data_IF_255695706466
#
_entry.id   IF_255695706466
#
_cell.length_a   1.000
_cell.length_b   1.000
_cell.length_c   1.000
_cell.angle_alpha   90.00
_cell.angle_beta   90.00
_cell.angle_gamma   90.00
#
_symmetry.space_group_name_H-M   'P 1'
#
loop_
_entity.id
_entity.type
_entity.pdbx_description
1 polymer ?
#
# COMPACT_ATOMS: atom_id res chain seq x y z
N UNK A 1 39.29 -31.54 -2.01
CA UNK A 1 38.49 -30.92 -3.05
C UNK A 1 37.22 -31.12 -2.86
N UNK A 2 37.26 -32.67 -3.34
CA UNK A 2 35.86 -33.85 -3.75
C UNK A 2 34.90 -33.58 -3.00
N UNK A 3 35.60 -33.91 -1.73
CA UNK A 3 34.34 -34.50 -0.66
C UNK A 3 33.69 -33.08 -0.10
N UNK A 4 34.11 -31.92 -0.31
CA UNK A 4 33.58 -30.83 0.32
C UNK A 4 32.21 -30.69 -0.82
N UNK A 5 32.81 -30.80 -2.16
CA UNK A 5 32.11 -30.82 -3.31
C UNK A 5 30.52 -31.58 -3.09
N UNK A 6 30.67 -32.72 -2.85
CA UNK A 6 29.58 -33.73 -2.59
C UNK A 6 28.66 -33.39 -1.31
N UNK A 7 29.48 -32.70 0.12
CA UNK A 7 29.25 -32.41 1.05
C UNK A 7 27.92 -31.39 0.65
N UNK A 8 28.86 -30.55 -0.16
CA UNK A 8 27.93 -28.91 -0.88
C UNK A 8 26.22 -29.15 -1.34
N UNK A 9 26.61 -30.23 -2.57
CA UNK A 9 25.25 -31.12 -3.24
C UNK A 9 24.55 -31.64 -2.51
N UNK A 10 25.09 -32.74 -1.16
CA UNK A 10 24.48 -33.49 -0.74
C UNK A 10 23.29 -32.45 -0.04
N UNK A 11 23.92 -31.71 0.91
CA UNK A 11 23.36 -30.63 1.84
C UNK A 11 21.98 -29.75 1.26
N UNK A 12 22.23 -29.63 -0.24
CA UNK A 12 20.79 -29.50 -0.79
C UNK A 12 19.29 -30.18 -0.41
N UNK A 13 19.43 -31.49 -0.34
CA UNK A 13 18.42 -31.95 -0.64
C UNK A 13 17.66 -31.44 0.81
N UNK A 14 18.08 -31.78 2.17
CA UNK A 14 17.66 -31.32 3.37
C UNK A 14 17.08 -30.09 3.53
N UNK A 15 18.11 -28.91 2.96
CA UNK A 15 17.43 -27.52 2.60
C UNK A 15 15.97 -27.31 1.67
N UNK A 16 16.55 -27.74 0.96
CA UNK A 16 15.02 -27.57 -0.48
C UNK A 16 13.38 -28.42 0.50
N UNK A 17 13.80 -29.48 1.16
CA UNK A 17 12.68 -29.97 2.14
C UNK A 17 12.06 -28.99 2.89
N UNK A 18 13.30 -28.58 3.95
CA UNK A 18 13.03 -27.97 4.77
C UNK A 18 12.19 -26.44 4.60
N UNK A 19 13.01 -25.67 3.58
CA UNK A 19 12.21 -24.95 2.75
C UNK A 19 10.62 -24.88 2.32
N UNK A 20 10.26 -25.89 2.12
CA UNK A 20 9.19 -25.90 1.45
C UNK A 20 8.07 -26.00 2.70
N UNK A 21 8.86 -26.34 3.93
CA UNK A 21 8.17 -26.12 5.10
C UNK A 21 8.21 -24.97 5.60
N UNK A 22 8.70 -24.14 5.39
CA UNK A 22 9.01 -22.25 5.85
C UNK A 22 9.92 -22.79 6.66
N UNK A 23 10.89 -23.45 6.58
CA UNK A 23 12.21 -22.75 7.15
C UNK A 23 13.02 -22.30 6.04
N UNK A 24 14.14 -21.78 6.96
CA UNK A 24 15.73 -20.90 5.99
C UNK A 24 16.00 -22.00 5.58
N UNK A 25 16.49 -21.78 4.40
CA UNK A 25 17.25 -22.51 3.39
C UNK A 25 18.43 -22.35 3.92
N UNK A 26 19.68 -21.69 4.00
CA UNK A 26 20.96 -21.72 4.33
C UNK A 26 21.11 -22.04 5.82
N UNK A 27 20.59 -22.40 6.87
CA UNK A 27 20.69 -22.45 8.09
C UNK A 27 21.27 -24.26 7.63
N UNK A 28 19.57 -25.05 7.47
CA UNK A 28 19.46 -26.23 6.62
C UNK A 28 20.33 -26.68 5.58
N UNK A 29 20.77 -25.59 4.93
CA UNK A 29 21.80 -25.95 3.57
C UNK A 29 23.43 -26.66 4.59
N UNK A 30 23.80 -25.42 5.44
CA UNK A 30 24.40 -25.50 6.48
C UNK A 30 24.69 -26.77 7.05
N UNK A 31 23.58 -27.22 8.00
CA UNK A 31 23.21 -28.29 8.92
C UNK A 31 23.47 -29.67 7.91
N UNK A 32 22.84 -29.44 6.55
CA UNK A 32 23.11 -30.58 6.01
C UNK A 32 24.59 -30.72 5.01
N UNK A 33 25.47 -29.87 5.18
CA UNK A 33 26.78 -30.06 4.66
C UNK A 33 27.34 -30.53 5.92
N UNK A 34 26.96 -30.44 7.11
CA UNK A 34 27.86 -31.01 7.75
C UNK A 34 27.36 -32.34 8.66
N UNK A 35 26.19 -32.20 8.45
CA UNK A 35 25.43 -33.52 9.20
C UNK A 35 24.55 -34.04 8.67
N UNK A 36 24.43 -34.40 7.01
CA UNK A 36 23.49 -34.61 6.83
C UNK A 36 22.70 -35.60 6.87
N UNK A 37 22.88 -36.48 7.31
CA UNK A 37 22.07 -37.53 7.64
C UNK A 37 21.11 -37.41 8.93
N UNK A 38 21.35 -36.72 10.01
CA UNK A 38 20.99 -36.68 10.54
C UNK A 38 19.97 -35.64 10.22
N UNK A 39 20.65 -34.19 9.79
CA UNK A 39 19.40 -33.16 8.63
C UNK A 39 18.75 -33.24 8.06
N UNK A 40 18.56 -34.58 7.22
CA UNK A 40 17.64 -35.24 6.37
C UNK A 40 16.18 -35.69 7.21
N UNK A 41 16.88 -36.66 8.40
CA UNK A 41 15.75 -37.31 9.27
C UNK A 41 14.44 -36.34 9.51
N UNK A 42 15.70 -35.51 10.08
CA UNK A 42 15.19 -33.77 11.22
C UNK A 42 14.09 -33.10 9.71
N UNK A 43 14.57 -33.08 8.24
CA UNK A 43 14.07 -32.18 7.62
C UNK A 43 12.40 -33.06 7.04
N UNK A 44 12.56 -34.86 7.24
CA UNK A 44 11.79 -35.49 6.72
C UNK A 44 10.27 -35.05 7.57
N UNK A 45 10.83 -35.29 9.29
CA UNK A 45 9.91 -35.44 10.56
C UNK A 45 9.13 -34.27 11.01
N UNK A 46 10.37 -33.24 10.10
CA UNK A 46 9.01 -31.96 10.81
C UNK A 46 8.29 -31.51 10.45
N UNK A 47 7.36 -31.17 11.07
CA UNK A 47 6.04 -30.16 10.96
C UNK A 47 6.06 -28.64 9.69
N UNK A 48 5.39 -29.01 9.04
CA UNK A 48 5.20 -27.08 7.90
C UNK A 48 4.83 -26.41 9.25
N UNK A 49 5.69 -25.19 9.22
CA UNK A 49 5.51 -24.10 9.89
C UNK A 49 4.69 -22.93 8.66
N UNK A 50 3.24 -23.03 9.44
CA UNK A 50 2.32 -22.51 8.46
C UNK A 50 2.26 -21.36 8.71
N UNK A 51 2.60 -20.79 9.98
CA UNK A 51 2.98 -19.11 9.89
C UNK A 51 3.96 -18.81 9.16
N UNK A 52 5.05 -19.12 9.39
CA UNK A 52 6.34 -18.60 8.12
C UNK A 52 5.88 -18.91 6.52
N UNK A 53 4.64 -19.99 6.22
CA UNK A 53 4.96 -20.02 4.78
C UNK A 53 3.84 -18.85 4.37
N UNK A 54 2.57 -18.61 5.40
CA UNK A 54 1.16 -17.41 5.31
C UNK A 54 2.11 -15.75 5.21
N UNK A 55 3.36 -15.69 6.17
CA UNK A 55 3.82 -14.34 6.07
C UNK A 55 5.20 -14.37 5.25
N UNK A 56 5.54 -15.53 4.52
CA UNK A 56 6.18 -15.35 3.47
C UNK A 56 5.47 -15.13 2.30
N UNK A 57 4.37 -15.51 1.79
CA UNK A 57 3.00 -15.36 1.03
C UNK A 57 2.61 -13.78 1.05
N UNK A 58 2.29 -13.63 1.81
CA UNK A 58 1.93 -11.91 2.14
C UNK A 58 2.83 -11.13 1.72
N UNK A 59 4.05 -11.24 2.37
CA UNK A 59 5.51 -10.38 1.98
C UNK A 59 5.77 -10.53 0.21
N UNK A 60 5.12 -11.76 -0.29
CA UNK A 60 5.02 -11.59 -1.60
C UNK A 60 3.91 -11.58 -2.67
N UNK A 61 3.37 -10.66 -2.04
CA UNK A 61 1.98 -9.88 -2.41
C UNK A 61 1.21 -10.78 -2.50
N UNK A 62 0.53 -11.66 -1.75
CA UNK A 62 -0.50 -11.80 -1.36
C UNK A 62 -1.09 -11.28 -0.11
N UNK A 63 -2.64 -11.44 0.20
CA UNK A 63 -3.06 -10.34 1.38
C UNK A 63 -4.81 -11.39 2.23
N UNK A 64 -4.71 -11.47 3.09
CA UNK A 64 -6.10 -11.80 3.28
C UNK A 64 -7.23 -11.42 3.12
N UNK A 65 -8.59 -12.26 2.40
CA UNK A 65 -9.86 -11.61 2.34
C UNK A 65 -10.18 -10.90 3.83
N UNK A 66 -10.64 -10.13 3.93
CA UNK A 66 -11.59 -9.90 5.15
C UNK A 66 -12.71 -10.36 5.39
N UNK A 67 -13.44 -10.94 4.46
CA UNK A 67 -14.63 -12.18 4.65
C UNK A 67 -14.36 -13.42 5.48
N UNK A 68 -13.56 -13.84 4.91
CA UNK A 68 -13.43 -15.50 4.88
C UNK A 68 -11.42 -15.88 5.22
N UNK A 69 -11.00 -14.62 5.56
CA UNK A 69 -9.35 -15.06 6.40
C UNK A 69 -8.23 -15.76 5.33
N UNK A 70 -8.91 -16.18 4.22
CA UNK A 70 -7.93 -16.87 3.80
C UNK A 70 -7.33 -15.99 2.42
N UNK A 71 -5.72 -17.02 1.93
CA UNK A 71 -5.15 -15.70 1.40
C UNK A 71 -5.80 -15.60 -0.31
N UNK A 72 -5.25 -14.47 -0.66
CA UNK A 72 -6.39 -14.16 -2.08
C UNK A 72 -4.96 -13.43 -2.48
N UNK A 73 -4.82 -12.96 -3.82
CA UNK A 73 -3.54 -12.19 -4.88
C UNK A 73 -4.03 -10.94 -4.03
N UNK A 74 -3.09 -10.03 -4.26
CA UNK A 74 -2.83 -8.45 -3.78
C UNK A 74 -4.16 -7.55 -4.40
N UNK A 75 -4.33 -8.03 -5.58
CA UNK A 75 -5.21 -7.14 -7.03
C UNK A 75 -6.61 -8.08 -6.92
N UNK A 76 -6.57 -8.89 -6.00
CA UNK A 76 -8.55 -10.06 -6.19
C UNK A 76 -9.62 -8.33 -6.02
N UNK A 77 -10.14 -8.99 -7.08
CA UNK A 77 -11.39 -8.32 -6.42
C UNK A 77 -12.72 -8.57 -6.52
N UNK A 78 -12.41 -9.86 -6.34
CA UNK A 78 -13.72 -11.03 -5.64
C UNK A 78 -12.94 -12.27 -5.32
N UNK A 79 -13.05 -12.39 -4.41
CA UNK A 79 -12.60 -13.90 -3.09
C UNK A 79 -13.15 -15.13 -3.67
N UNK A 80 -12.20 -15.60 -4.51
CA UNK A 80 -11.96 -17.35 -4.98
C UNK A 80 -12.62 -18.21 -4.11
N UNK A 81 -12.66 -17.97 -2.92
CA UNK A 81 -13.01 -18.66 -1.39
C UNK A 81 -14.70 -18.72 -1.52
N UNK A 82 -14.73 -17.85 -0.53
CA UNK A 82 -16.00 -17.15 -0.27
C UNK A 82 -16.79 -16.45 -1.60
N UNK A 83 -16.27 -16.26 -2.46
CA UNK A 83 -17.01 -15.30 -3.15
C UNK A 83 -17.56 -13.77 -3.19
N UNK A 84 -17.09 -13.57 -2.38
CA UNK A 84 -17.59 -11.77 -1.50
C UNK A 84 -16.60 -10.89 -2.60
N UNK A 85 -16.67 -9.55 -2.56
CA UNK A 85 -16.38 -8.76 -3.45
C UNK A 85 -15.65 -8.28 -2.72
N UNK A 86 -14.39 -7.81 -2.82
CA UNK A 86 -13.24 -7.54 -2.07
C UNK A 86 -12.39 -5.75 -2.42
N UNK A 87 -12.44 -4.92 -1.57
CA UNK A 87 -11.87 -4.00 -2.49
C UNK A 87 -10.40 -3.97 -3.15
N UNK A 88 -10.43 -3.39 -4.28
CA UNK A 88 -9.24 -3.64 -4.85
C UNK A 88 -7.96 -2.62 -3.97
N UNK A 89 -7.08 -3.73 -3.74
CA UNK A 89 -5.79 -3.16 -3.04
C UNK A 89 -5.14 -2.20 -3.87
N UNK A 90 -4.82 -0.84 -3.81
CA UNK A 90 -4.36 -0.20 -4.86
C UNK A 90 -3.04 -0.01 -4.92
N UNK A 91 -2.53 -0.78 -6.26
CA UNK A 91 -1.32 -0.95 -6.68
C UNK A 91 -0.57 0.01 -6.53
N UNK A 92 0.39 0.24 -5.76
CA UNK A 92 1.13 1.09 -5.91
C UNK A 92 2.55 0.96 -6.89
N UNK A 93 1.93 1.69 -7.67
CA UNK A 93 3.12 2.81 -8.43
C UNK A 93 5.23 2.61 -8.47
N UNK A 94 4.85 2.08 -9.76
CA UNK A 94 6.17 2.95 -11.00
C UNK A 94 5.84 4.18 -10.65
N UNK A 95 6.41 5.13 -10.14
CA UNK A 95 6.67 6.40 -10.37
C UNK A 95 5.41 7.02 -11.28
N UNK A 96 4.30 7.95 -10.10
CA UNK A 96 3.27 8.95 -10.56
C UNK A 96 2.86 9.48 -9.14
N UNK A 97 3.12 10.31 -8.55
CA UNK A 97 2.81 10.78 -6.96
C UNK A 97 1.30 10.95 -7.19
N UNK A 98 0.77 11.15 -8.45
CA UNK A 98 -0.59 12.09 -8.78
C UNK A 98 -1.93 11.21 -8.37
N UNK A 99 -2.31 10.17 -8.13
CA UNK A 99 -3.25 9.24 -8.56
C UNK A 99 -4.14 9.16 -7.01
N UNK A 100 -3.40 9.58 -6.01
CA UNK A 100 -3.93 9.83 -4.99
C UNK A 100 -3.88 11.66 -3.98
N UNK A 101 -4.33 12.31 -5.11
CA UNK A 101 -4.24 13.45 -4.24
C UNK A 101 -5.92 13.58 -3.11
N UNK A 102 -5.97 13.91 -2.60
CA UNK A 102 -6.80 14.46 -1.69
C UNK A 102 -6.66 15.51 -0.81
N UNK A 103 -7.52 16.42 -1.19
CA UNK A 103 -7.16 18.04 -0.50
C UNK A 103 -7.03 18.18 0.54
N UNK A 104 -7.73 17.26 1.78
CA UNK A 104 -7.58 17.17 2.96
C UNK A 104 -6.44 17.13 3.87
N UNK A 105 -5.45 16.66 2.88
CA UNK A 105 -4.17 15.71 2.96
C UNK A 105 -3.01 16.83 3.02
N UNK A 106 -3.41 17.90 2.45
CA UNK A 106 -2.76 19.09 1.55
C UNK A 106 -2.51 20.07 3.15
N UNK A 107 -1.18 20.17 3.69
CA UNK A 107 -1.21 21.13 5.40
C UNK A 107 -1.79 22.04 4.88
N UNK A 108 -2.64 22.67 6.20
CA UNK A 108 -3.74 23.97 6.49
C UNK A 108 -3.31 24.82 6.42
N UNK A 109 -1.71 25.18 6.33
CA UNK A 109 -1.05 26.49 6.17
C UNK A 109 -0.60 26.35 4.48
N UNK A 110 -0.37 25.41 3.90
CA UNK A 110 -0.04 25.75 2.41
C UNK A 110 -1.19 26.79 1.69
N UNK A 111 -2.73 26.66 2.59
CA UNK A 111 -3.79 27.15 1.97
C UNK A 111 -3.84 28.70 2.34
N UNK A 112 -2.69 29.21 3.22
CA UNK A 112 -2.65 30.42 3.74
C UNK A 112 -1.46 31.33 3.41
N UNK A 113 -1.37 32.41 3.04
CA UNK A 113 -0.58 33.53 2.98
C UNK A 113 0.07 34.15 3.92
N UNK A 114 0.72 35.02 4.07
CA UNK A 114 0.41 36.55 5.24
C UNK A 114 1.49 37.41 3.95
N UNK A 115 0.04 38.33 3.80
CA UNK A 115 0.69 39.78 2.96
C UNK A 115 0.18 40.85 3.91
N UNK A 116 1.74 41.36 3.95
CA UNK A 116 1.02 42.77 4.89
C UNK A 116 0.97 42.55 6.24
N UNK A 117 1.43 41.25 7.19
CA UNK A 117 0.81 41.05 8.34
C UNK A 117 -0.83 40.23 8.20
N UNK A 118 -1.42 40.64 7.11
CA UNK A 118 -2.69 39.68 6.96
C UNK A 118 -2.98 38.40 6.23
N UNK A 119 -3.10 37.63 7.31
CA UNK A 119 -3.76 36.19 6.70
C UNK A 119 -4.81 36.16 5.59
N UNK A 120 -4.20 35.32 4.59
CA UNK A 120 -5.69 35.67 3.70
C UNK A 120 -5.40 34.02 2.76
N UNK A 121 -6.35 33.54 2.12
CA UNK A 121 -5.91 32.42 1.09
C UNK A 121 -4.87 32.53 0.03
N UNK A 122 -4.23 31.52 -0.27
CA UNK A 122 -3.46 31.01 -0.97
C UNK A 122 -3.95 30.84 -2.54
N UNK A 123 -4.59 31.51 -2.90
CA UNK A 123 -5.58 31.01 -4.51
C UNK A 123 -4.76 30.62 -5.29
N UNK A 124 -3.11 30.14 -5.23
CA UNK A 124 -2.50 29.46 -5.78
C UNK A 124 -2.09 28.30 -6.09
N UNK A 125 -2.38 27.74 -4.46
CA UNK A 125 -2.57 26.45 -4.22
C UNK A 125 -3.86 26.20 -4.63
N UNK A 126 -5.07 26.86 -4.31
CA UNK A 126 -6.06 26.53 -4.12
C UNK A 126 -6.06 25.56 -5.43
N UNK A 127 -5.85 26.55 -6.53
CA UNK A 127 -5.12 26.49 -7.82
C UNK A 127 -4.84 25.04 -8.66
N UNK A 128 -4.00 24.77 -7.73
CA UNK A 128 -3.09 23.82 -7.93
C UNK A 128 -4.40 22.38 -7.51
N UNK A 129 -4.31 22.45 -6.31
CA UNK A 129 -5.54 21.19 -5.52
C UNK A 129 -7.01 20.96 -6.74
N UNK A 130 -7.67 22.18 -7.42
CA UNK A 130 -8.65 22.22 -8.73
C UNK A 130 -7.94 21.71 -9.97
N UNK A 131 -6.60 21.49 -9.96
CA UNK A 131 -6.31 21.44 -11.44
C UNK A 131 -5.86 20.05 -11.42
N UNK A 132 -5.45 19.32 -9.70
CA UNK A 132 -5.14 17.81 -9.97
C UNK A 132 -6.52 17.46 -9.29
N UNK A 133 -7.54 18.09 -9.19
CA UNK A 133 -8.64 17.07 -9.05
C UNK A 133 -9.64 17.08 -10.39
N UNK A 134 -9.08 18.15 -11.80
CA UNK A 134 -9.97 17.92 -12.80
C UNK A 134 -9.16 16.67 -13.29
N UNK A 135 -7.10 16.70 -13.41
CA UNK A 135 -6.90 15.41 -14.01
C UNK A 135 -6.66 14.23 -13.15
N UNK A 136 -7.29 14.13 -12.19
CA UNK A 136 -7.71 12.59 -12.04
C UNK A 136 -8.86 12.07 -12.08
N UNK A 137 -9.54 13.34 -13.03
CA UNK A 137 -11.25 13.07 -12.82
C UNK A 137 -11.62 13.70 -14.22
N UNK A 138 -11.16 12.64 -15.45
CA UNK A 138 -11.21 14.03 -16.66
C UNK A 138 -12.54 13.72 -17.40
N UNK A 139 -13.26 13.23 -17.33
CA UNK A 139 -14.90 13.22 -17.65
C UNK A 139 -16.02 12.92 -16.37
N UNK A 140 -15.39 13.78 -15.54
CA UNK A 140 -16.46 14.51 -14.61
C UNK A 140 -16.75 15.78 -14.41
N UNK A 141 -17.98 16.36 -14.53
CA UNK A 141 -17.92 17.27 -14.36
C UNK A 141 -17.66 18.45 -13.34
N UNK A 142 -17.45 19.58 -13.04
CA UNK A 142 -17.40 20.39 -12.28
C UNK A 142 -18.04 20.46 -10.98
N UNK A 143 -19.66 20.21 -10.85
CA UNK A 143 -20.31 20.00 -9.72
C UNK A 143 -20.81 18.39 -9.31
N UNK A 144 -20.23 17.56 -10.10
CA UNK A 144 -19.82 16.09 -9.81
C UNK A 144 -18.86 15.79 -8.57
N UNK A 145 -17.57 16.78 -9.45
CA UNK A 145 -16.05 16.69 -8.45
C UNK A 145 -16.49 17.48 -7.33
N UNK A 146 -17.27 18.69 -7.06
CA UNK A 146 -17.38 19.43 -5.58
C UNK A 146 -18.23 18.21 -5.26
N UNK A 147 -18.89 17.63 -5.74
CA UNK A 147 -19.70 16.62 -4.63
C UNK A 147 -18.91 15.39 -4.10
N UNK A 148 -18.13 15.48 -5.39
CA UNK A 148 -17.13 14.14 -4.53
C UNK A 148 -16.08 14.07 -3.70
N UNK A 149 -15.95 15.54 -3.20
CA UNK A 149 -14.73 15.86 -2.59
C UNK A 149 -15.52 16.84 -1.48
N UNK A 150 -16.51 16.40 -1.01
CA UNK A 150 -17.68 17.52 -0.31
C UNK A 150 -16.71 17.62 0.90
N UNK A 151 -16.76 16.36 1.70
CA UNK A 151 -16.44 16.38 2.42
C UNK A 151 -14.84 16.24 2.99
N UNK A 152 -13.92 16.05 2.16
CA UNK A 152 -12.22 16.88 2.43
C UNK A 152 -12.61 18.28 2.48
N UNK A 153 -13.27 19.16 1.38
CA UNK A 153 -13.56 20.13 1.87
C UNK A 153 -14.11 20.88 2.76
N UNK A 154 -15.02 20.15 3.44
CA UNK A 154 -15.60 20.26 4.97
C UNK A 154 -14.76 20.53 6.21
N UNK A 155 -13.24 19.59 6.10
CA UNK A 155 -12.49 19.24 6.76
C UNK A 155 -11.78 20.32 6.81
N UNK A 156 -11.41 20.64 5.84
CA UNK A 156 -10.27 21.72 5.21
C UNK A 156 -11.33 23.11 6.39
N UNK A 157 -11.95 23.38 5.72
CA UNK A 157 -12.96 24.93 5.90
C UNK A 157 -13.27 24.62 7.93
N UNK A 158 -13.03 22.97 8.33
CA UNK A 158 -13.10 22.80 9.73
C UNK A 158 -11.72 23.35 10.45
N UNK A 159 -11.07 22.58 9.89
CA UNK A 159 -9.19 23.66 10.28
C UNK A 159 -8.34 24.80 9.90
N UNK A 160 -9.61 25.16 9.13
CA UNK A 160 -9.41 26.80 8.76
C UNK A 160 -9.82 28.10 9.89
N UNK A 161 -8.97 29.05 10.00
CA UNK A 161 -9.31 29.94 10.65
C UNK A 161 -10.86 30.74 10.24
N UNK A 162 -11.44 31.33 11.23
CA UNK A 162 -12.49 31.73 11.02
C UNK A 162 -13.14 32.61 9.78
N UNK A 163 -11.95 33.59 10.14
CA UNK A 163 -11.90 34.70 9.04
C UNK A 163 -11.76 34.08 7.59
N UNK A 164 -11.10 33.31 7.24
CA UNK A 164 -10.73 32.66 5.96
C UNK A 164 -12.00 31.69 5.50
N UNK A 165 -12.75 30.94 5.96
CA UNK A 165 -12.99 29.93 5.52
C UNK A 165 -14.24 30.45 4.52
N UNK A 166 -15.09 31.53 4.46
CA UNK A 166 -16.23 32.24 3.36
C UNK A 166 -14.65 32.63 1.90
N UNK A 167 -13.72 32.94 2.69
CA UNK A 167 -12.55 33.56 1.33
C UNK A 167 -11.90 32.37 0.47
N UNK A 168 -11.85 30.97 1.52
CA UNK A 168 -11.51 29.96 0.84
C UNK A 168 -12.67 28.97 0.27
N UNK A 169 -14.19 29.47 0.94
CA UNK A 169 -14.89 28.29 -0.40
C UNK A 169 -15.14 29.16 -1.32
N UNK A 170 -15.62 31.19 -1.78
CA UNK A 170 -15.51 31.46 -2.39
C UNK A 170 -14.34 30.98 -3.42
N UNK A 171 -13.08 31.34 -3.19
CA UNK A 171 -11.79 30.72 -4.01
C UNK A 171 -12.10 29.32 -5.11
N UNK A 172 -12.21 28.53 -3.76
CA UNK A 172 -12.29 26.81 -4.41
C UNK A 172 -13.22 26.90 -5.70
N UNK A 173 -14.72 27.49 -5.23
CA UNK A 173 -16.13 27.26 -5.82
C UNK A 173 -15.28 28.16 -7.44
N UNK A 174 -15.26 29.45 -7.12
CA UNK A 174 -14.19 30.52 -8.58
C UNK A 174 -13.57 29.42 -9.15
N UNK A 175 -12.85 28.97 -8.69
CA UNK A 175 -11.89 28.27 -9.63
C UNK A 175 -12.07 26.86 -9.70
N UNK A 176 -13.12 26.06 -9.17
CA UNK A 176 -13.34 24.85 -10.21
C UNK A 176 -14.60 24.87 -11.06
N UNK A 177 -15.51 26.14 -10.55
CA UNK A 177 -16.42 25.88 -12.10
C UNK A 177 -15.68 26.72 -13.03
N UNK A 178 -14.83 27.78 -13.18
CA UNK A 178 -14.06 28.41 -14.56
C UNK A 178 -13.70 27.10 -15.34
#
# INVERSE_FOLDING_TARGET
>A
MELFIVAALLGLIPAFIAQSKGRSFGAWWLYGFFLFIVAIIHALLISKNDKAIEDKQLENGMRKCPFCAELVKKEAIKCKHCGSDIPAFNVAKESNVDYLFVPSCVPINEYIKVDAGRKTINSSKVADVVYKLRKINPDVSSEWIEKRYSDDIEFILSELPHDLREEFSMVYRSILMA
#
